data_IF_636051588390
#
_entry.id   IF_636051588390
#
_cell.length_a   1.000
_cell.length_b   1.000
_cell.length_c   1.000
_cell.angle_alpha   90.00
_cell.angle_beta   90.00
_cell.angle_gamma   90.00
#
_symmetry.space_group_name_H-M   'P 1'
#
loop_
_entity.id
_entity.type
_entity.pdbx_description
1 polymer ?
#
# COMPACT_ATOMS: atom_id res chain seq x y z
N UNK A 1 33.59 29.50 28.23
CA UNK A 1 34.26 28.30 27.32
C UNK A 1 33.31 27.39 27.10
N UNK A 2 33.42 26.80 26.30
CA UNK A 2 32.30 25.91 25.50
C UNK A 2 32.58 24.68 26.11
N UNK A 3 31.78 24.03 27.22
CA UNK A 3 31.39 22.28 27.32
C UNK A 3 30.10 21.41 26.23
N UNK A 4 31.10 20.71 26.01
CA UNK A 4 30.51 20.23 24.59
C UNK A 4 29.12 19.41 25.27
N UNK A 5 27.99 20.18 24.37
CA UNK A 5 26.56 19.64 24.15
C UNK A 5 26.66 18.56 23.16
N UNK A 6 27.35 17.97 22.84
CA UNK A 6 27.20 16.53 22.02
C UNK A 6 26.71 15.20 22.58
N UNK A 7 25.57 15.43 22.46
CA UNK A 7 25.03 14.18 23.05
C UNK A 7 23.13 14.24 23.00
N UNK A 8 22.48 15.06 22.21
CA UNK A 8 21.33 14.94 21.64
C UNK A 8 21.14 14.57 20.16
N UNK A 9 20.54 13.08 20.29
CA UNK A 9 20.06 12.99 19.05
C UNK A 9 21.45 12.05 17.79
N UNK A 10 21.40 10.58 18.30
CA UNK A 10 21.61 9.79 17.30
C UNK A 10 19.88 10.49 16.48
N UNK A 11 19.83 10.77 15.35
CA UNK A 11 18.94 10.97 14.21
C UNK A 11 17.92 9.94 14.43
N UNK A 12 17.13 9.82 15.35
CA UNK A 12 16.44 8.53 15.07
C UNK A 12 15.50 8.30 13.81
N UNK A 13 16.22 7.43 13.00
CA UNK A 13 15.63 7.35 11.53
C UNK A 13 17.05 7.35 10.48
N UNK A 14 18.06 7.76 10.61
CA UNK A 14 19.18 8.12 9.94
C UNK A 14 19.78 6.76 9.59
N UNK A 15 20.09 6.41 8.21
CA UNK A 15 20.61 4.97 7.85
C UNK A 15 22.60 5.15 7.60
N UNK A 16 22.86 4.66 9.06
CA UNK A 16 23.72 4.48 8.92
C UNK A 16 24.95 2.83 9.34
N UNK A 17 26.15 3.28 9.22
CA UNK A 17 26.53 1.99 9.16
C UNK A 17 28.19 2.18 9.30
N UNK A 18 28.26 1.07 10.61
CA UNK A 18 30.02 1.00 11.16
C UNK A 18 30.94 0.22 9.76
N UNK A 19 30.58 -0.72 9.15
CA UNK A 19 30.97 -1.21 9.04
C UNK A 19 31.80 -0.54 7.50
N UNK A 20 33.58 -0.51 6.93
CA UNK A 20 33.73 0.18 6.52
C UNK A 20 33.01 -0.02 4.57
N UNK A 21 32.80 -1.19 4.49
CA UNK A 21 31.90 -1.61 2.95
C UNK A 21 31.04 -0.74 2.82
N UNK A 22 30.61 0.12 3.84
CA UNK A 22 29.02 0.87 3.26
C UNK A 22 29.86 2.34 3.21
N UNK A 23 30.99 2.58 3.40
CA UNK A 23 31.12 4.00 3.39
C UNK A 23 32.68 3.86 2.40
N UNK A 24 33.05 2.29 1.84
CA UNK A 24 33.91 2.58 0.12
C UNK A 24 33.61 3.11 -1.09
N UNK A 25 32.38 2.70 -0.73
CA UNK A 25 31.60 3.37 -2.07
C UNK A 25 30.49 4.76 -2.70
N UNK A 26 31.23 5.43 -3.17
CA UNK A 26 29.71 6.12 -3.23
C UNK A 26 28.68 6.33 -3.55
N UNK A 27 28.78 5.38 -5.07
CA UNK A 27 27.49 5.21 -5.52
C UNK A 27 26.54 4.10 -5.05
N UNK A 28 26.75 3.49 -3.82
CA UNK A 28 26.11 2.86 -2.82
C UNK A 28 24.31 3.11 -2.36
N UNK A 29 24.16 2.46 -2.92
CA UNK A 29 22.11 2.52 -2.94
C UNK A 29 22.12 1.29 -2.58
N UNK A 30 20.48 1.24 -2.11
CA UNK A 30 19.47 -0.23 -1.76
C UNK A 30 18.36 0.25 -2.62
N UNK A 31 18.04 -0.78 -3.06
CA UNK A 31 16.54 -0.91 -3.60
C UNK A 31 16.22 -2.50 -3.86
N UNK A 32 14.59 -2.73 -4.50
CA UNK A 32 13.61 -3.69 -4.53
C UNK A 32 14.48 -4.02 -5.82
N UNK A 33 14.56 -5.33 -6.32
CA UNK A 33 14.70 -6.11 -7.35
C UNK A 33 13.14 -6.61 -7.95
N UNK A 34 12.79 -6.47 -9.12
CA UNK A 34 11.74 -6.73 -10.23
C UNK A 34 10.83 -8.02 -9.49
N UNK A 35 11.60 -9.12 -8.75
CA UNK A 35 11.54 -10.04 -7.77
C UNK A 35 11.03 -9.67 -6.55
N UNK A 36 11.11 -8.79 -6.11
CA UNK A 36 10.83 -8.36 -4.49
C UNK A 36 11.81 -8.76 -3.64
N UNK A 37 13.34 -8.81 -3.92
CA UNK A 37 14.39 -9.07 -3.21
C UNK A 37 14.72 -7.24 -2.73
N UNK A 38 15.27 -7.05 -1.48
CA UNK A 38 16.17 -5.83 -1.74
C UNK A 38 17.66 -6.45 -1.71
N UNK A 39 18.32 -5.46 -2.13
CA UNK A 39 19.38 -5.70 -2.83
C UNK A 39 20.31 -4.76 -2.27
N UNK A 40 21.65 -4.22 -2.01
CA UNK A 40 22.46 -3.20 -2.36
C UNK A 40 23.25 -3.39 -3.94
N UNK A 41 23.27 -2.12 -4.49
CA UNK A 41 23.47 -2.15 -6.09
C UNK A 41 24.67 -0.66 -5.77
N UNK A 42 25.90 -1.50 -6.39
CA UNK A 42 27.20 -0.46 -6.32
C UNK A 42 27.81 -0.40 -7.85
N UNK A 43 28.20 0.49 -8.28
CA UNK A 43 29.12 0.68 -9.39
C UNK A 43 30.16 0.34 -9.24
N UNK A 44 30.86 -0.39 -10.05
CA UNK A 44 32.26 -0.69 -10.15
C UNK A 44 32.56 -0.15 -11.58
N UNK A 45 33.37 0.63 -11.90
CA UNK A 45 33.70 1.54 -13.04
C UNK A 45 32.28 1.54 -14.29
N UNK A 46 32.31 0.99 -15.38
CA UNK A 46 31.29 0.57 -15.63
C UNK A 46 30.05 -0.09 -15.53
N UNK A 47 30.28 -1.15 -14.72
CA UNK A 47 29.15 -2.18 -14.55
C UNK A 47 28.57 -2.12 -13.05
N UNK A 48 27.22 -2.48 -13.22
CA UNK A 48 26.84 -2.97 -11.66
C UNK A 48 26.63 -3.94 -11.11
N UNK A 49 27.54 -4.11 -9.88
CA UNK A 49 27.18 -5.10 -9.12
C UNK A 49 25.86 -5.46 -8.08
N UNK A 50 25.25 -6.29 -8.09
CA UNK A 50 24.02 -6.43 -7.38
C UNK A 50 24.34 -7.40 -6.09
N UNK A 51 24.21 -7.27 -4.76
CA UNK A 51 24.45 -8.19 -3.64
C UNK A 51 23.05 -7.86 -3.18
N UNK A 52 22.95 -9.09 -2.13
CA UNK A 52 21.85 -9.64 -1.48
C UNK A 52 22.00 -9.43 -0.27
N UNK A 53 21.19 -8.91 0.45
CA UNK A 53 21.18 -8.34 1.84
C UNK A 53 21.60 -9.63 2.83
N UNK A 54 20.70 -10.45 2.85
CA UNK A 54 21.17 -11.67 3.23
C UNK A 54 22.72 -12.41 3.01
N UNK A 55 23.00 -12.13 1.71
CA UNK A 55 24.14 -12.44 0.77
C UNK A 55 25.77 -11.48 1.52
N UNK A 56 25.29 -10.29 1.92
CA UNK A 56 26.31 -9.55 2.91
C UNK A 56 26.37 -9.85 4.48
N UNK A 57 25.10 -10.10 4.99
CA UNK A 57 25.31 -10.17 6.43
C UNK A 57 26.24 -11.91 6.84
N UNK A 58 25.66 -12.84 5.53
CA UNK A 58 26.81 -13.79 5.46
C UNK A 58 28.25 -13.81 5.73
N UNK A 59 28.56 -13.13 4.31
CA UNK A 59 29.56 -13.00 4.17
C UNK A 59 30.38 -12.23 4.84
N UNK A 60 29.91 -11.18 5.72
CA UNK A 60 30.64 -10.15 6.69
C UNK A 60 30.81 -10.83 8.09
N UNK A 61 30.13 -11.69 8.49
CA UNK A 61 29.71 -12.75 9.26
C UNK A 61 28.64 -11.43 10.42
N UNK A 62 28.17 -10.94 10.06
CA UNK A 62 27.48 -10.05 10.77
C UNK A 62 26.32 -10.89 11.72
N UNK A 63 26.46 -10.26 13.29
CA UNK A 63 25.53 -10.96 13.86
C UNK A 63 24.09 -10.18 13.98
N UNK A 64 22.63 -10.48 14.33
CA UNK A 64 21.61 -10.12 14.91
C UNK A 64 21.72 -9.27 16.00
N UNK A 65 22.68 -9.29 16.78
CA UNK A 65 22.49 -8.27 17.77
C UNK A 65 23.78 -7.31 17.70
N UNK A 66 24.04 -6.77 16.38
CA UNK A 66 25.02 -6.07 15.84
C UNK A 66 24.51 -4.46 15.18
N UNK A 67 24.65 -3.51 15.08
CA UNK A 67 24.10 -2.57 14.81
C UNK A 67 23.64 -2.38 13.03
N UNK A 68 24.62 -2.55 11.78
CA UNK A 68 24.97 -2.86 10.96
C UNK A 68 23.58 -4.17 10.49
N UNK A 69 23.65 -5.12 10.99
CA UNK A 69 22.30 -6.36 10.73
C UNK A 69 20.85 -5.40 10.88
N UNK A 70 20.40 -5.11 11.95
CA UNK A 70 19.58 -4.30 12.33
C UNK A 70 19.16 -3.11 11.33
N UNK A 71 20.60 -2.42 11.35
CA UNK A 71 19.96 -1.69 9.95
C UNK A 71 19.84 -2.24 8.57
N UNK A 72 20.50 -3.09 8.52
CA UNK A 72 20.43 -3.73 7.23
C UNK A 72 18.65 -4.52 6.96
N UNK A 73 18.17 -4.81 8.27
CA UNK A 73 16.73 -5.22 8.66
C UNK A 73 15.87 -3.92 8.38
N UNK A 74 16.08 -2.70 8.80
CA UNK A 74 15.09 -1.79 8.58
C UNK A 74 15.43 -1.45 7.52
N UNK A 75 16.36 -1.12 6.52
CA UNK A 75 16.35 -0.66 5.10
C UNK A 75 15.62 -1.60 4.38
N UNK A 76 15.53 -2.75 4.54
CA UNK A 76 14.76 -4.00 3.82
C UNK A 76 13.40 -3.46 3.80
N UNK A 77 13.38 -2.80 5.08
CA UNK A 77 11.66 -2.85 6.20
C UNK A 77 11.39 -1.27 5.10
N UNK A 78 12.28 -0.40 4.81
CA UNK A 78 11.91 0.80 4.56
C UNK A 78 12.25 1.08 2.86
N UNK A 79 12.54 -0.16 2.03
CA UNK A 79 12.37 -0.36 0.49
C UNK A 79 11.27 -1.06 0.57
N UNK A 80 10.50 -1.22 1.17
CA UNK A 80 8.83 -1.50 1.09
C UNK A 80 8.08 -0.20 0.65
N UNK A 81 8.51 1.14 1.39
CA UNK A 81 7.80 1.95 1.00
C UNK A 81 8.45 3.14 0.09
N UNK A 82 9.64 3.07 -0.72
CA UNK A 82 10.26 3.67 -1.09
C UNK A 82 11.08 2.98 -2.24
N UNK A 83 11.56 4.23 -3.52
CA UNK A 83 11.83 3.06 -4.88
C UNK A 83 13.57 2.89 -4.70
N UNK A 84 13.89 3.43 -3.50
CA UNK A 84 15.44 3.25 -3.00
C UNK A 84 16.35 4.18 -1.66
N UNK A 85 17.55 3.77 -1.34
CA UNK A 85 17.59 3.92 -0.01
C UNK A 85 19.09 4.36 -0.27
N UNK A 86 19.57 5.42 -0.02
CA UNK A 86 21.42 5.28 0.63
C UNK A 86 21.75 5.61 1.99
N UNK A 87 23.28 5.32 1.82
CA UNK A 87 23.69 6.03 3.39
C UNK A 87 23.37 7.03 3.77
N UNK A 88 22.91 7.42 5.05
CA UNK A 88 22.52 8.93 5.21
C UNK A 88 21.48 9.77 4.66
N UNK A 89 20.16 8.59 4.50
CA UNK A 89 19.04 8.86 4.04
C UNK A 89 18.30 8.78 5.43
N UNK A 90 17.59 9.10 5.56
CA UNK A 90 16.14 8.96 6.76
C UNK A 90 15.46 8.00 6.12
N UNK A 91 15.70 6.91 6.85
CA UNK A 91 14.05 6.05 7.17
C UNK A 91 12.73 5.63 6.83
N UNK A 92 12.25 5.66 5.94
CA UNK A 92 10.69 6.11 5.49
C UNK A 92 9.93 6.23 7.06
N UNK A 93 9.13 7.26 7.39
CA UNK A 93 8.15 7.68 8.56
C UNK A 93 7.45 6.17 8.70
N UNK A 94 7.14 5.14 7.72
CA UNK A 94 6.61 3.90 8.36
C UNK A 94 7.18 3.25 8.93
N UNK A 95 8.88 2.82 9.02
CA UNK A 95 9.51 2.22 9.79
C UNK A 95 9.85 2.26 11.21
N UNK A 96 9.65 4.17 11.05
CA UNK A 96 10.35 4.44 12.41
C UNK A 96 8.75 5.27 13.23
N UNK A 97 7.93 5.73 12.70
CA UNK A 97 6.47 6.12 13.34
C UNK A 97 5.49 5.89 13.27
N UNK A 98 5.23 4.46 11.99
CA UNK A 98 4.27 4.46 11.29
C UNK A 98 3.48 5.55 10.48
N UNK A 99 3.86 6.79 10.57
CA UNK A 99 3.18 7.47 9.78
C UNK A 99 3.63 7.21 8.35
N UNK A 100 2.48 7.95 7.36
CA UNK A 100 3.01 8.14 6.23
C UNK A 100 4.23 8.86 5.76
N UNK A 101 5.30 8.40 4.65
CA UNK A 101 6.18 9.31 4.29
C UNK A 101 5.43 10.74 3.49
N UNK A 102 4.47 10.06 2.59
CA UNK A 102 3.93 11.04 1.56
C UNK A 102 2.53 11.64 2.35
N UNK A 103 2.07 12.64 1.39
CA UNK A 103 0.58 13.31 1.74
C UNK A 103 -0.13 13.19 0.68
N UNK A 104 -1.53 12.84 1.16
CA UNK A 104 -2.91 13.10 0.01
C UNK A 104 -3.37 14.80 0.20
N UNK A 105 -3.86 14.74 -1.00
CA UNK A 105 -4.09 15.89 -1.73
C UNK A 105 -5.40 16.29 -0.89
N UNK A 106 -6.02 17.43 -0.69
CA UNK A 106 -7.00 18.45 -0.42
C UNK A 106 -8.47 17.50 -0.70
N UNK A 107 -8.28 17.21 -1.89
CA UNK A 107 -9.59 16.64 -2.90
C UNK A 107 -9.40 14.57 -1.43
N UNK A 108 -8.50 14.35 -1.47
CA UNK A 108 -8.70 13.03 -1.08
C UNK A 108 -9.21 13.23 0.82
N UNK A 109 -8.55 14.63 1.48
CA UNK A 109 -9.28 14.88 2.69
C UNK A 109 -10.55 14.57 2.69
N UNK A 110 -10.98 16.00 1.79
CA UNK A 110 -12.73 16.02 1.61
C UNK A 110 -13.42 14.36 1.17
N UNK A 111 -12.86 14.06 -0.01
CA UNK A 111 -13.72 12.80 0.20
C UNK A 111 -13.32 11.87 1.68
N UNK A 112 -12.99 11.33 2.29
CA UNK A 112 -13.09 10.95 3.56
C UNK A 112 -13.43 11.50 4.40
N UNK A 113 -13.49 13.13 4.48
CA UNK A 113 -14.52 13.51 5.65
C UNK A 113 -15.88 13.24 5.32
N UNK A 114 -16.63 13.64 3.84
CA UNK A 114 -17.51 13.33 3.45
C UNK A 114 -17.90 11.94 3.51
N UNK A 115 -17.53 10.92 3.65
CA UNK A 115 -17.86 9.11 3.46
C UNK A 115 -18.29 9.19 5.04
N UNK A 116 -16.82 9.67 6.42
CA UNK A 116 -17.33 9.23 7.24
C UNK A 116 -18.49 9.61 8.08
N UNK A 117 -19.05 11.17 7.50
CA UNK A 117 -19.87 12.04 7.60
C UNK A 117 -21.52 11.20 7.11
N UNK A 118 -21.34 11.05 6.01
CA UNK A 118 -22.10 10.21 5.07
C UNK A 118 -22.61 8.44 6.04
N UNK A 119 -21.83 7.86 6.56
CA UNK A 119 -21.82 6.74 7.12
C UNK A 119 -22.70 6.87 8.71
N UNK A 120 -22.32 8.31 8.94
CA UNK A 120 -22.80 8.60 10.66
C UNK A 120 -24.57 8.64 10.09
N UNK A 121 -24.75 9.72 9.13
CA UNK A 121 -26.35 9.92 8.11
C UNK A 121 -27.17 8.48 8.42
N UNK A 122 -26.31 7.82 7.57
CA UNK A 122 -26.85 6.09 6.97
C UNK A 122 -27.05 5.65 8.08
N UNK A 123 -25.93 5.39 9.45
CA UNK A 123 -26.32 5.25 10.45
C UNK A 123 -27.74 5.18 11.38
N UNK A 124 -27.73 7.08 11.54
CA UNK A 124 -28.86 7.53 12.19
C UNK A 124 -30.28 7.51 11.51
N UNK A 125 -30.19 6.87 10.02
CA UNK A 125 -31.32 6.94 9.41
C UNK A 125 -31.74 5.71 9.34
N UNK A 126 -31.01 4.46 9.75
CA UNK A 126 -31.39 2.65 9.42
C UNK A 126 -31.10 2.48 8.11
N UNK A 127 -30.18 3.17 6.98
CA UNK A 127 -30.48 2.28 6.32
C UNK A 127 -29.30 2.12 5.86
N UNK A 128 -29.21 0.70 5.15
CA UNK A 128 -27.96 -0.31 5.70
C UNK A 128 -26.48 -0.03 4.36
N UNK A 129 -27.32 1.18 3.37
CA UNK A 129 -26.25 1.64 2.30
C UNK A 129 -25.35 2.22 2.62
N UNK A 130 -24.35 1.06 2.25
CA UNK A 130 -22.66 1.69 2.86
C UNK A 130 -22.42 1.95 1.30
N UNK A 131 -22.20 3.87 1.04
CA UNK A 131 -21.71 4.48 0.24
C UNK A 131 -19.98 3.92 -0.07
N UNK A 132 -20.06 3.38 -1.12
CA UNK A 132 -18.56 3.35 -1.27
C UNK A 132 -17.64 3.85 -2.52
N UNK A 133 -18.65 4.23 -3.33
CA UNK A 133 -17.67 5.55 -4.78
C UNK A 133 -18.30 6.58 -4.50
N UNK A 134 -17.37 7.49 -4.68
CA UNK A 134 -17.40 8.98 -4.74
C UNK A 134 -18.21 9.43 -5.33
N UNK A 135 -18.42 8.96 -6.82
CA UNK A 135 -19.45 9.42 -7.77
C UNK A 135 -21.10 9.25 -6.79
N UNK A 136 -21.44 8.33 -5.90
CA UNK A 136 -22.36 8.47 -5.04
C UNK A 136 -22.52 9.56 -4.13
N UNK A 137 -21.70 9.35 -3.74
CA UNK A 137 -21.08 10.05 -2.41
C UNK A 137 -21.52 11.33 -2.64
N UNK A 138 -20.81 12.06 -4.05
CA UNK A 138 -20.80 13.46 -4.51
C UNK A 138 -22.63 13.75 -5.01
N UNK A 139 -23.39 12.67 -5.24
CA UNK A 139 -24.58 12.92 -5.36
C UNK A 139 -25.40 13.03 -4.38
N UNK A 140 -25.35 12.36 -2.81
CA UNK A 140 -25.97 12.33 -1.59
C UNK A 140 -25.67 13.69 -0.69
N UNK A 141 -24.29 14.22 -0.95
CA UNK A 141 -23.92 15.09 0.15
C UNK A 141 -24.71 16.69 -0.37
N UNK A 142 -25.34 16.33 -1.45
CA UNK A 142 -25.66 18.12 -1.83
C UNK A 142 -27.11 18.60 -1.74
N UNK A 143 -28.08 17.41 -0.99
CA UNK A 143 -29.40 17.02 -0.60
C UNK A 143 -29.24 18.03 0.75
N UNK A 144 -30.33 19.43 0.64
CA UNK A 144 -30.48 19.62 1.76
C UNK A 144 -31.20 18.46 2.79
N UNK A 145 -32.00 18.02 2.90
CA UNK A 145 -32.24 17.09 3.73
C UNK A 145 -31.30 16.16 4.63
N UNK A 146 -29.76 15.92 3.74
CA UNK A 146 -28.78 15.40 4.72
C UNK A 146 -28.10 15.87 5.05
N UNK A 147 -28.32 17.58 4.91
CA UNK A 147 -27.25 18.39 5.62
C UNK A 147 -27.96 18.76 6.88
N UNK A 148 -29.23 18.29 6.90
CA UNK A 148 -29.85 18.44 8.68
C UNK A 148 -30.04 17.16 9.25
N UNK A 149 -30.25 15.92 8.77
CA UNK A 149 -29.49 14.97 9.13
C UNK A 149 -28.53 14.44 9.45
N UNK A 150 -27.07 15.28 8.86
CA UNK A 150 -25.76 15.48 9.44
C UNK A 150 -25.70 15.98 10.74
N UNK A 151 -26.18 16.99 11.04
CA UNK A 151 -26.18 17.80 12.74
C UNK A 151 -26.84 16.98 13.36
N UNK A 152 -28.18 16.32 13.26
CA UNK A 152 -28.69 15.34 14.09
C UNK A 152 -27.83 14.11 14.80
N UNK A 153 -27.21 13.90 13.48
CA UNK A 153 -26.79 12.57 13.58
C UNK A 153 -25.00 12.88 14.69
N UNK A 154 -24.61 13.70 14.38
CA UNK A 154 -23.53 14.04 15.80
C UNK A 154 -23.97 14.06 16.89
N UNK A 155 -25.48 14.56 17.04
CA UNK A 155 -25.54 14.94 18.22
C UNK A 155 -26.05 13.58 19.01
N UNK A 156 -26.83 12.75 18.23
CA UNK A 156 -26.90 11.42 18.85
C UNK A 156 -26.25 11.26 18.62
N UNK A 157 -24.97 10.72 18.21
CA UNK A 157 -23.78 9.71 18.35
C UNK A 157 -23.03 10.79 19.26
N UNK A 158 -22.90 12.13 19.87
CA UNK A 158 -22.52 12.49 21.02
C UNK A 158 -23.14 11.58 22.00
N UNK A 159 -24.72 11.37 22.21
CA UNK A 159 -25.27 10.74 22.86
C UNK A 159 -24.99 9.16 23.17
N UNK A 160 -24.77 8.09 22.48
CA UNK A 160 -24.16 6.99 21.99
C UNK A 160 -22.94 6.72 22.39
N UNK A 161 -22.03 7.89 22.42
CA UNK A 161 -20.50 8.02 22.86
C UNK A 161 -20.55 8.33 24.19
N UNK A 162 -21.86 8.15 25.04
CA UNK A 162 -21.92 8.59 26.57
C UNK A 162 -21.11 9.79 26.59
N UNK A 163 -20.96 10.95 25.63
CA UNK A 163 -20.45 12.48 25.64
C UNK A 163 -21.70 13.10 26.01
N UNK A 164 -23.05 12.76 25.87
CA UNK A 164 -23.87 13.94 26.03
C UNK A 164 -24.19 14.34 24.71
N UNK A 165 -25.16 14.91 24.55
CA UNK A 165 -26.19 15.85 23.04
C UNK A 165 -25.03 16.86 23.17
N UNK A 166 -24.52 18.01 24.46
CA UNK A 166 -23.65 19.34 24.03
C UNK A 166 -22.32 18.88 24.04
N UNK A 167 -21.97 17.93 23.68
CA UNK A 167 -20.37 17.16 23.58
C UNK A 167 -20.36 17.23 21.90
N UNK A 168 -20.98 17.66 20.83
CA UNK A 168 -21.02 17.02 19.60
C UNK A 168 -19.51 17.79 18.97
N UNK A 169 -19.01 19.07 19.93
CA UNK A 169 -17.83 19.16 19.12
C UNK A 169 -16.62 17.60 19.18
N UNK A 170 -16.89 17.07 20.26
CA UNK A 170 -16.07 16.13 20.37
C UNK A 170 -16.09 15.12 19.45
N UNK A 171 -17.25 14.56 19.01
CA UNK A 171 -17.47 14.03 17.87
C UNK A 171 -17.10 13.72 16.37
N UNK A 172 -17.17 15.53 16.20
CA UNK A 172 -16.41 16.37 15.21
C UNK A 172 -14.77 16.05 15.24
N UNK A 173 -14.15 16.13 16.28
CA UNK A 173 -12.56 16.14 16.14
C UNK A 173 -12.38 14.31 16.23
N UNK A 174 -13.36 13.57 16.38
CA UNK A 174 -12.84 11.91 16.30
C UNK A 174 -13.15 11.63 14.48
N UNK A 175 -14.53 12.27 14.23
CA UNK A 175 -14.62 12.38 12.51
C UNK A 175 -13.23 12.92 11.71
N UNK A 176 -12.79 14.01 11.97
CA UNK A 176 -11.49 14.65 11.38
C UNK A 176 -10.39 13.76 11.75
N UNK A 177 -10.18 13.39 12.74
CA UNK A 177 -8.93 12.27 13.17
C UNK A 177 -8.39 11.30 12.34
N UNK A 178 -9.98 10.86 12.25
CA UNK A 178 -10.54 9.60 11.15
C UNK A 178 -10.02 9.83 9.41
N UNK A 179 -10.61 10.97 9.29
CA UNK A 179 -10.65 11.54 7.70
C UNK A 179 -9.10 11.59 7.71
N UNK A 180 -8.63 12.21 8.54
CA UNK A 180 -7.02 12.63 7.73
C UNK A 180 -6.16 10.94 7.93
N UNK A 181 -6.63 10.00 8.44
CA UNK A 181 -6.03 8.50 8.24
C UNK A 181 -6.44 7.99 6.90
N UNK A 182 -8.30 7.77 6.60
CA UNK A 182 -8.93 7.09 5.67
C UNK A 182 -8.72 8.37 4.54
N UNK A 183 -7.95 9.43 4.30
CA UNK A 183 -7.38 10.94 3.43
C UNK A 183 -6.51 9.78 2.57
N UNK A 184 -5.61 8.94 3.25
CA UNK A 184 -4.52 8.27 2.47
C UNK A 184 -5.41 7.10 1.82
N UNK A 185 -6.18 6.36 2.23
CA UNK A 185 -6.77 5.21 1.46
C UNK A 185 -7.27 5.79 0.00
N UNK A 186 -7.93 6.56 0.53
CA UNK A 186 -8.82 7.57 -0.78
C UNK A 186 -7.62 8.12 -1.81
N UNK A 187 -6.44 8.58 -1.72
CA UNK A 187 -4.91 9.24 -2.34
C UNK A 187 -4.87 7.54 -3.08
N UNK A 188 -4.93 5.75 -2.29
CA UNK A 188 -4.41 4.90 -2.89
C UNK A 188 -5.59 4.32 -3.55
N UNK A 189 -6.92 4.53 -3.61
CA UNK A 189 -7.96 4.02 -4.07
C UNK A 189 -7.98 4.97 -5.59
N UNK A 190 -7.70 6.51 -5.92
CA UNK A 190 -7.25 7.00 -6.62
C UNK A 190 -5.57 6.38 -7.77
N UNK A 191 -4.84 6.00 -7.19
CA UNK A 191 -3.85 5.13 -7.64
C UNK A 191 -4.42 3.82 -8.28
N UNK A 192 -5.53 3.44 -7.29
CA UNK A 192 -5.69 1.90 -7.78
C UNK A 192 -6.39 2.17 -9.07
N UNK A 193 -7.86 3.17 -9.20
CA UNK A 193 -8.08 3.80 -10.46
C UNK A 193 -7.39 3.27 -11.82
N UNK A 194 -6.52 3.78 -11.51
CA UNK A 194 -5.00 4.35 -13.01
C UNK A 194 -4.53 2.76 -12.99
N UNK A 195 -4.63 1.83 -11.92
CA UNK A 195 -4.24 0.31 -12.45
C UNK A 195 -5.61 -0.65 -12.67
N UNK A 196 -7.06 -0.10 -12.44
CA UNK A 196 -7.95 -0.73 -13.13
C UNK A 196 -7.83 -0.42 -14.67
N UNK A 197 -7.41 0.88 -14.67
CA UNK A 197 -7.41 1.42 -16.41
C UNK A 197 -6.59 0.58 -17.29
N UNK A 198 -5.42 0.14 -16.69
CA UNK A 198 -4.28 -0.84 -17.23
C UNK A 198 -5.27 -2.10 -17.58
N UNK A 199 -6.09 -2.46 -16.96
CA UNK A 199 -6.32 -4.00 -16.77
C UNK A 199 -7.31 -4.00 -18.18
N UNK A 200 -8.12 -2.71 -18.12
CA UNK A 200 -9.41 -2.25 -19.25
C UNK A 200 -8.54 -2.40 -20.27
N UNK A 201 -7.21 -2.03 -20.41
CA UNK A 201 -6.47 -2.06 -22.23
C UNK A 201 -6.11 -2.85 -21.86
N UNK A 202 -5.46 -4.26 -20.85
CA UNK A 202 -5.00 -5.20 -21.18
C UNK A 202 -6.42 -6.21 -21.64
N UNK A 203 -7.33 -6.41 -21.04
CA UNK A 203 -8.67 -6.57 -21.52
C UNK A 203 -8.98 -6.49 -23.29
N UNK A 204 -8.66 -5.20 -23.57
CA UNK A 204 -8.85 -5.20 -24.81
C UNK A 204 -7.52 -5.65 -25.99
N UNK A 205 -6.71 -5.38 -25.47
CA UNK A 205 -5.59 -6.01 -26.17
C UNK A 205 -5.51 -8.01 -26.22
N UNK A 206 -6.07 -8.21 -24.91
CA UNK A 206 -6.58 -9.92 -25.33
C UNK A 206 -7.67 -9.80 -26.25
N UNK A 207 -8.63 -9.55 -26.34
CA UNK A 207 -9.48 -9.67 -27.28
C UNK A 207 -9.17 -9.15 -28.71
N UNK A 208 -7.84 -8.48 -28.83
CA UNK A 208 -7.17 -8.22 -30.29
C UNK A 208 -6.97 -9.32 -30.61
N UNK A 209 -6.19 -9.53 -30.01
CA UNK A 209 -4.60 -11.38 -30.01
C UNK A 209 -5.52 -12.27 -29.77
N UNK A 210 -6.68 -12.29 -29.34
CA UNK A 210 -7.39 -13.45 -29.22
C UNK A 210 -7.52 -14.47 -30.52
N UNK A 211 -7.36 -14.18 -31.59
CA UNK A 211 -7.17 -15.15 -33.31
C UNK A 211 -5.43 -15.19 -33.32
N UNK A 212 -4.72 -14.64 -32.71
CA UNK A 212 -3.26 -15.02 -32.80
C UNK A 212 -2.86 -15.90 -31.52
N UNK A 213 -2.13 -17.18 -32.76
CA UNK A 213 -1.54 -17.93 -31.76
C UNK A 213 -0.05 -17.93 -31.34
N UNK A 214 0.35 -16.55 -31.76
CA UNK A 214 1.43 -16.74 -30.92
C UNK A 214 1.03 -16.06 -29.44
N UNK A 215 -0.08 -14.86 -29.46
CA UNK A 215 0.27 -14.15 -28.40
C UNK A 215 -0.66 -14.45 -27.56
N UNK A 216 -2.11 -15.53 -28.15
CA UNK A 216 -3.19 -15.67 -27.08
C UNK A 216 -2.86 -16.12 -25.94
N UNK A 217 -1.75 -17.32 -25.23
CA UNK A 217 -1.56 -17.63 -24.28
C UNK A 217 -0.89 -16.47 -23.34
N UNK A 218 -0.15 -15.75 -23.54
CA UNK A 218 0.42 -14.56 -23.16
C UNK A 218 -0.60 -13.54 -22.60
N UNK A 219 -1.31 -13.62 -23.65
CA UNK A 219 -1.96 -12.07 -23.17
C UNK A 219 -3.40 -12.59 -22.32
N UNK A 220 -3.57 -14.39 -22.71
CA UNK A 220 -4.31 -14.63 -21.25
C UNK A 220 -4.04 -15.08 -20.12
N UNK A 221 -2.91 -15.47 -19.77
CA UNK A 221 -2.28 -15.36 -18.67
C UNK A 221 -2.33 -13.93 -17.86
N UNK A 222 -1.57 -13.11 -19.06
CA UNK A 222 -1.74 -11.67 -18.44
C UNK A 222 -3.10 -10.68 -17.97
N UNK A 223 -3.87 -11.71 -18.54
CA UNK A 223 -5.57 -11.10 -18.21
C UNK A 223 -5.58 -11.33 -16.84
N UNK A 224 -5.40 -12.77 -16.52
CA UNK A 224 -5.99 -13.43 -15.49
C UNK A 224 -5.05 -13.13 -14.07
N UNK A 225 -3.51 -12.87 -14.08
CA UNK A 225 -2.82 -12.63 -13.38
C UNK A 225 -3.18 -10.90 -12.72
N UNK A 226 -3.94 -10.14 -13.86
CA UNK A 226 -4.34 -8.86 -13.65
C UNK A 226 -5.54 -8.85 -12.84
N UNK A 227 -6.76 -9.34 -12.92
CA UNK A 227 -8.03 -9.60 -12.33
C UNK A 227 -7.40 -10.16 -11.14
N UNK A 228 -6.55 -10.84 -10.76
CA UNK A 228 -5.96 -11.69 -9.37
C UNK A 228 -5.25 -10.45 -8.24
N UNK A 229 -4.57 -9.65 -9.37
CA UNK A 229 -3.95 -8.28 -8.48
C UNK A 229 -5.20 -7.32 -7.99
N UNK A 230 -5.74 -6.96 -8.85
CA UNK A 230 -7.23 -6.05 -8.67
C UNK A 230 -7.47 -6.54 -7.73
N UNK A 231 -8.29 -7.81 -7.72
CA UNK A 231 -9.06 -8.66 -6.42
C UNK A 231 -8.57 -8.41 -5.10
N UNK A 232 -7.06 -8.85 -5.31
CA UNK A 232 -6.86 -8.50 -3.83
C UNK A 232 -6.59 -6.67 -3.46
N UNK A 233 -6.38 -5.85 -4.41
CA UNK A 233 -6.07 -4.70 -3.85
C UNK A 233 -8.16 -4.03 -3.38
N UNK A 234 -9.08 -5.11 -4.26
CA UNK A 234 -10.25 -4.45 -4.01
C UNK A 234 -10.77 -5.11 -2.59
N UNK A 235 -10.20 -6.35 -2.57
CA UNK A 235 -10.70 -7.15 -0.87
C UNK A 235 -10.33 -6.07 0.34
N UNK A 236 -9.27 -5.59 -0.02
CA UNK A 236 -8.64 -4.10 0.87
C UNK A 236 -9.28 -3.16 1.12
N UNK A 237 -10.14 -2.22 -0.05
CA UNK A 237 -10.87 -1.18 0.04
C UNK A 237 -11.96 -1.82 0.62
N UNK A 238 -13.20 -2.89 0.40
CA UNK A 238 -13.85 -3.12 0.83
C UNK A 238 -13.70 -4.03 2.49
N UNK A 239 -12.64 -4.20 3.38
CA UNK A 239 -12.70 -4.37 3.87
C UNK A 239 -12.55 -3.06 4.89
N UNK A 240 -11.81 -1.93 4.39
CA UNK A 240 -12.04 -0.89 5.01
C UNK A 240 -13.49 -0.33 5.04
N UNK A 241 -14.26 -0.16 3.71
CA UNK A 241 -15.67 0.33 3.85
C UNK A 241 -16.16 -0.56 4.33
N UNK A 242 -16.40 -1.85 4.94
CA UNK A 242 -16.99 -2.15 5.83
C UNK A 242 -17.15 -2.32 7.03
N UNK A 243 -15.68 -1.93 7.42
CA UNK A 243 -15.49 -1.31 9.33
C UNK A 243 -15.85 0.33 9.05
N UNK A 244 -16.01 0.88 8.00
CA UNK A 244 -16.13 2.48 8.07
C UNK A 244 -17.63 2.43 8.19
N UNK A 245 -18.87 1.47 7.79
CA UNK A 245 -20.14 1.07 8.36
C UNK A 245 -20.80 1.19 9.01
N UNK A 246 -19.37 0.34 10.09
CA UNK A 246 -19.90 0.20 11.48
C UNK A 246 -19.08 1.44 12.36
N UNK A 247 -20.06 2.69 11.99
CA UNK A 247 -18.97 3.69 12.52
C UNK A 247 -19.06 4.28 13.97
N UNK A 248 -20.02 3.88 14.81
CA UNK A 248 -20.20 3.99 16.44
C UNK A 248 -18.96 3.18 16.60
N UNK A 249 -18.92 2.12 16.58
CA UNK A 249 -18.12 0.82 16.97
C UNK A 249 -16.56 1.44 16.77
N UNK A 250 -16.38 2.37 15.21
CA UNK A 250 -15.06 2.73 15.27
C UNK A 250 -14.53 4.12 16.34
N UNK A 251 -15.90 4.92 16.50
CA UNK A 251 -15.32 5.85 17.08
C UNK A 251 -15.12 5.82 18.59
N UNK A 252 -15.97 4.40 19.06
CA UNK A 252 -15.82 3.98 20.80
C UNK A 252 -14.09 3.44 20.73
N UNK A 253 -13.73 2.94 19.57
CA UNK A 253 -12.73 2.74 19.62
C UNK A 253 -10.97 3.15 18.88
N UNK A 254 -11.39 4.46 18.75
CA UNK A 254 -10.31 5.47 17.79
C UNK A 254 -9.18 5.04 17.34
N UNK A 255 -8.48 4.77 19.08
CA UNK A 255 -6.68 4.60 18.27
C UNK A 255 -6.53 3.35 18.04
N UNK A 256 -7.28 2.16 17.56
CA UNK A 256 -6.80 1.14 17.61
C UNK A 256 -7.67 1.08 15.95
N UNK A 257 -8.60 1.34 15.92
CA UNK A 257 -9.03 2.33 14.18
C UNK A 257 -7.88 2.60 13.40
N UNK A 258 -7.62 3.68 14.16
CA UNK A 258 -6.23 4.13 13.10
C UNK A 258 -4.82 3.35 12.92
N UNK A 259 -5.05 2.52 14.04
CA UNK A 259 -3.56 1.60 13.96
C UNK A 259 -4.30 0.62 12.92
N UNK A 260 -5.15 -0.17 12.69
CA UNK A 260 -5.80 -0.66 11.39
C UNK A 260 -5.79 -0.04 10.39
N UNK A 261 -6.09 0.86 10.53
CA UNK A 261 -6.75 1.73 8.72
C UNK A 261 -4.53 2.17 8.89
N UNK A 262 -3.93 2.39 9.12
CA UNK A 262 -2.65 2.60 8.63
C UNK A 262 -2.07 0.98 8.50
N UNK A 263 -1.85 0.26 9.15
CA UNK A 263 -1.32 -1.12 8.55
C UNK A 263 -2.30 -1.35 7.12
N UNK A 264 -3.36 -1.50 7.34
CA UNK A 264 -4.18 -1.25 5.55
C UNK A 264 -4.03 -0.51 4.46
N UNK A 265 -3.27 1.32 4.80
CA UNK A 265 -2.65 2.02 4.42
C UNK A 265 -1.22 1.18 3.60
N UNK A 266 -0.42 1.21 4.86
CA UNK A 266 1.34 0.86 4.43
C UNK A 266 0.89 -1.09 3.43
N UNK A 267 0.05 -1.89 3.73
CA UNK A 267 -0.13 -2.95 2.84
C UNK A 267 -0.48 -2.77 1.62
N UNK A 268 -1.02 -1.69 1.28
CA UNK A 268 -2.13 -0.90 0.01
C UNK A 268 -0.87 -0.65 -0.58
N UNK A 269 -0.16 0.47 -0.12
CA UNK A 269 1.08 1.45 -0.70
C UNK A 269 2.37 0.67 -1.09
N UNK A 270 2.41 -0.65 -0.45
CA UNK A 270 3.43 -1.22 -0.67
C UNK A 270 3.22 -1.88 -1.71
N UNK A 271 2.30 -2.37 -2.27
CA UNK A 271 1.99 -3.48 -2.97
C UNK A 271 1.00 -2.14 -4.77
N UNK A 272 1.15 -1.21 -4.60
CA UNK A 272 0.52 0.13 -5.37
C UNK A 272 1.80 0.62 -5.59
N UNK A 273 2.40 0.67 -4.83
CA UNK A 273 3.77 1.47 -5.55
C UNK A 273 4.95 1.07 -6.64
N UNK A 274 4.63 -0.08 -6.58
CA UNK A 274 5.84 -0.66 -8.36
C UNK A 274 4.80 -0.31 -8.96
N UNK A 275 3.47 -0.10 -9.26
CA UNK A 275 2.02 -0.11 -10.46
C UNK A 275 2.39 1.08 -10.95
N UNK A 276 3.37 2.42 -10.14
CA UNK A 276 3.42 3.09 -10.88
C UNK A 276 3.94 3.98 -11.98
N UNK A 277 5.43 2.62 -12.09
CA UNK A 277 5.88 2.56 -13.48
C UNK A 277 5.16 2.24 -14.84
N UNK A 278 4.35 1.37 -14.42
CA UNK A 278 3.29 1.04 -15.41
C UNK A 278 2.54 1.67 -15.64
N UNK A 279 1.66 2.67 -14.26
CA UNK A 279 0.64 4.04 -15.22
C UNK A 279 1.32 4.86 -15.58
N UNK A 280 2.09 5.72 -15.59
CA UNK A 280 3.55 6.12 -16.50
C UNK A 280 3.01 5.65 -18.02
N UNK A 281 3.57 4.15 -17.91
CA UNK A 281 3.84 3.79 -19.34
C UNK A 281 2.27 3.69 -20.15
N UNK A 282 2.01 3.03 -19.31
CA UNK A 282 -0.17 2.23 -20.25
C UNK A 282 -0.85 3.61 -20.10
N UNK A 283 -0.39 4.83 -19.74
CA UNK A 283 -1.35 5.97 -19.77
C UNK A 283 -0.89 6.24 -21.77
N UNK A 284 0.40 6.38 -22.30
CA UNK A 284 -0.05 6.45 -23.48
C UNK A 284 -0.35 5.26 -24.52
N UNK A 285 0.02 3.92 -23.90
CA UNK A 285 -0.75 2.85 -24.59
C UNK A 285 -2.09 3.21 -25.34
N UNK A 286 -2.46 2.66 -27.05
CA UNK A 286 -3.44 2.60 -27.49
C UNK A 286 -3.58 1.19 -27.74
N UNK A 287 -5.06 0.45 -27.75
CA UNK A 287 -5.82 -0.70 -27.70
C UNK A 287 -5.40 -1.05 -29.55
N UNK A 288 -4.14 -1.01 -29.78
CA UNK A 288 -4.58 -1.60 -31.49
C UNK A 288 -3.63 -2.92 -31.32
N UNK A 289 -3.26 -3.53 -32.39
CA UNK A 289 -2.06 -4.66 -33.03
C UNK A 289 -1.03 -3.87 -33.29
N UNK A 290 0.08 -4.32 -32.61
CA UNK A 290 1.65 -3.95 -32.44
C UNK A 290 2.78 -4.94 -32.02
N UNK A 291 3.75 -4.54 -32.31
CA UNK A 291 5.07 -5.34 -31.85
C UNK A 291 5.30 -4.42 -30.61
N UNK A 292 5.04 -2.92 -30.54
CA UNK A 292 4.91 -2.69 -28.69
C UNK A 292 4.47 -2.92 -28.08
N UNK A 293 3.22 -3.17 -28.32
CA UNK A 293 2.09 -3.39 -26.92
C UNK A 293 2.40 -5.11 -26.98
N UNK A 294 3.01 -5.75 -28.06
CA UNK A 294 3.20 -7.19 -27.01
C UNK A 294 4.37 -7.15 -26.28
N UNK A 295 5.56 -6.22 -26.67
CA UNK A 295 6.53 -6.21 -25.68
C UNK A 295 6.17 -5.70 -24.55
N UNK A 296 5.08 -4.54 -24.10
CA UNK A 296 4.07 -4.21 -23.00
C UNK A 296 3.32 -5.77 -22.03
N UNK A 297 3.12 -6.36 -23.29
CA UNK A 297 2.00 -7.38 -22.76
C UNK A 297 3.47 -8.33 -21.80
N UNK A 298 4.65 -8.15 -22.44
CA UNK A 298 5.27 -9.18 -22.25
C UNK A 298 6.25 -8.43 -20.66
N UNK A 299 6.48 -7.33 -20.91
CA UNK A 299 7.06 -6.36 -19.49
C UNK A 299 5.66 -6.84 -18.39
N UNK A 300 4.49 -6.51 -18.77
CA UNK A 300 3.42 -6.53 -17.64
C UNK A 300 3.74 -8.19 -17.22
N UNK A 301 3.68 -9.05 -18.24
CA UNK A 301 3.47 -10.06 -17.36
C UNK A 301 4.72 -10.67 -16.21
N UNK A 302 6.31 -9.89 -16.89
CA UNK A 302 7.20 -10.56 -15.62
C UNK A 302 6.91 -9.75 -14.50
N UNK A 303 6.48 -8.39 -14.10
CA UNK A 303 6.04 -7.97 -12.90
C UNK A 303 4.77 -8.71 -12.52
N UNK A 304 4.04 -9.18 -13.18
CA UNK A 304 2.74 -9.93 -12.34
C UNK A 304 2.88 -11.04 -12.16
N UNK A 305 3.71 -12.08 -12.94
CA UNK A 305 3.78 -13.18 -12.44
C UNK A 305 4.36 -13.65 -11.30
N UNK A 306 5.65 -12.98 -11.16
CA UNK A 306 6.35 -13.22 -9.72
C UNK A 306 5.41 -12.70 -8.37
N UNK A 307 4.31 -11.96 -8.72
CA UNK A 307 3.78 -11.40 -7.36
C UNK A 307 2.40 -12.28 -7.55
N UNK A 308 1.86 -12.48 -8.71
CA UNK A 308 0.54 -13.06 -8.32
C UNK A 308 0.15 -14.45 -9.02
N UNK A 309 1.60 -15.40 -9.50
CA UNK A 309 1.05 -16.71 -10.12
C UNK A 309 0.88 -17.49 -8.41
N UNK A 310 0.05 -18.37 -8.73
CA UNK A 310 -0.17 -19.71 -7.91
C UNK A 310 0.65 -20.55 -7.95
N UNK A 311 1.59 -20.63 -7.09
CA UNK A 311 2.60 -21.79 -6.75
C UNK A 311 1.25 -23.08 -6.52
N UNK A 312 1.37 -23.63 -7.04
CA UNK A 312 0.83 -25.37 -7.28
C UNK A 312 1.96 -25.73 -5.85
N UNK A 313 2.47 -25.79 -5.23
CA UNK A 313 3.64 -26.52 -4.41
C UNK A 313 2.95 -28.01 -4.50
N UNK A 314 3.61 -28.78 -5.11
CA UNK A 314 3.15 -30.10 -5.40
C UNK A 314 4.37 -30.75 -4.20
N UNK A 315 3.69 -30.40 -3.01
CA UNK A 315 3.79 -31.41 -1.43
C UNK A 315 4.01 -32.94 -1.74
N UNK A 316 5.47 -32.94 -2.25
CA UNK A 316 5.87 -34.43 -1.99
C UNK A 316 5.73 -34.55 -0.69
N UNK A 317 4.33 -35.73 -0.50
CA UNK A 317 4.13 -36.37 0.40
C UNK A 317 4.88 -37.47 0.90
N UNK A 318 6.23 -36.81 1.52
CA UNK A 318 6.81 -37.98 2.29
C UNK A 318 6.71 -37.61 3.80
N UNK A 319 5.96 -37.31 4.34
CA UNK A 319 5.84 -37.48 5.97
C UNK A 319 4.71 -37.59 6.45
N UNK A 320 4.44 -38.61 7.09
CA UNK A 320 2.84 -38.72 7.74
C UNK A 320 2.58 -37.44 9.03
N UNK A 321 1.33 -36.92 9.05
CA UNK A 321 1.39 -36.69 10.52
C UNK A 321 1.80 -34.93 10.76
N UNK A 322 1.01 -33.60 10.14
CA UNK A 322 0.81 -32.90 11.22
C UNK A 322 -0.42 -32.13 10.10
N UNK A 323 -1.39 -32.11 10.29
CA UNK A 323 -2.51 -31.09 9.33
C UNK A 323 -2.42 -29.96 10.52
N UNK A 324 -1.11 -28.52 9.99
CA UNK A 324 -1.79 -27.20 10.23
C UNK A 324 -2.84 -26.81 9.61
N UNK A 325 -3.64 -25.67 10.08
CA UNK A 325 -4.57 -24.97 9.66
C UNK A 325 -4.12 -24.12 8.11
N UNK A 326 -4.98 -24.24 6.88
CA UNK A 326 -4.18 -23.91 6.19
C UNK A 326 -4.56 -21.86 6.49
N UNK A 327 -3.05 -21.86 6.34
CA UNK A 327 -3.71 -19.50 5.80
C UNK A 327 -3.98 -19.88 4.65
N UNK A 328 -5.51 -19.00 4.53
CA UNK A 328 -6.05 -17.98 3.56
C UNK A 328 -5.40 -17.29 2.91
N UNK A 329 -4.88 -17.00 1.66
CA UNK A 329 -3.45 -17.08 0.71
C UNK A 329 -2.74 -17.62 0.90
N UNK A 330 -2.23 -18.22 -0.04
CA UNK A 330 -0.98 -19.10 -0.39
C UNK A 330 0.17 -17.77 -0.15
N UNK A 331 1.37 -18.51 0.24
CA UNK A 331 2.20 -16.95 0.35
C UNK A 331 2.70 -16.65 -0.63
N UNK A 332 2.19 -15.15 -1.02
CA UNK A 332 3.06 -14.70 -2.13
C UNK A 332 4.31 -14.02 -1.92
N UNK A 333 5.45 -14.40 -2.50
CA UNK A 333 6.50 -13.73 -2.45
C UNK A 333 5.78 -11.98 -2.53
N UNK A 334 6.71 -11.19 -1.80
CA UNK A 334 6.27 -9.46 -2.09
C UNK A 334 8.00 -8.88 -1.90
#
# INVERSE_FOLDING_TARGET
MADDGKGKGELEGEITFEHKFFSSFEDLYFRVTDAGEPVAVLKLATNEAVLSLDGIKREFGMKEDQHDFKMLDKVAEGLQFVRGLRPGDLLPKEVTTREASWEPQDRHRRIAYQRLTMQLVTWLTGNEHVISSVTELAQVADDPQVKKNVQLAFTEAAEELGLGRDNRDEVVRYIETLAKELAYIEALRDTFGQVIKIDEKLQGLRRIYGADRSMIDTSDQVGRLAQRALKVFQDYFDQVDAQTGEILAMLKNIDNQIGYIRQVRDALHCRLLPWEDFIQIWKTVFIVRSDENTNKIRDIYQFLAPRYMQFNDWVLVTKRGQQKSKPLGGQMRW
#
